data_IF_115364150759
#
_entry.id   IF_115364150759
#
_cell.length_a   1.000
_cell.length_b   1.000
_cell.length_c   1.000
_cell.angle_alpha   90.00
_cell.angle_beta   90.00
_cell.angle_gamma   90.00
#
_symmetry.space_group_name_H-M   'P 1'
#
loop_
_entity.id
_entity.type
_entity.pdbx_description
1 polymer ?
#
# COMPACT_ATOMS: atom_id res chain seq x y z
N UNK A 1 -2.54 -26.18 -15.40
CA UNK A 1 -3.95 -25.94 -14.75
C UNK A 1 -3.79 -24.70 -15.09
N UNK A 2 -5.28 -24.21 -15.76
CA UNK A 2 -5.55 -22.95 -15.72
C UNK A 2 -6.45 -22.67 -14.64
N UNK A 3 -6.39 -20.81 -14.05
CA UNK A 3 -6.68 -20.51 -12.79
C UNK A 3 -8.00 -20.41 -13.12
N UNK A 4 -9.17 -20.32 -12.07
CA UNK A 4 -10.27 -19.35 -12.16
C UNK A 4 -9.85 -17.52 -12.24
N UNK A 5 -11.05 -16.93 -12.78
CA UNK A 5 -10.56 -15.61 -12.89
C UNK A 5 -9.91 -14.72 -11.67
N UNK A 6 -9.16 -14.10 -11.81
CA UNK A 6 -8.62 -13.11 -10.83
C UNK A 6 -8.43 -12.02 -11.41
N UNK A 7 -9.24 -10.67 -10.13
CA UNK A 7 -8.99 -9.13 -10.74
C UNK A 7 -7.55 -8.65 -9.93
N UNK A 8 -7.00 -8.31 -11.00
CA UNK A 8 -5.61 -7.94 -10.59
C UNK A 8 -5.77 -6.38 -10.77
N UNK A 9 -5.59 -5.23 -10.05
CA UNK A 9 -5.83 -4.10 -10.40
C UNK A 9 -7.17 -3.70 -10.78
N UNK A 10 -7.49 -3.40 -11.80
CA UNK A 10 -8.53 -2.83 -12.89
C UNK A 10 -9.03 -3.87 -13.63
N UNK A 11 -8.80 -5.16 -13.58
CA UNK A 11 -8.14 -6.00 -15.16
C UNK A 11 -9.10 -7.43 -14.63
N UNK A 12 -9.44 -8.56 -15.25
CA UNK A 12 -9.72 -9.87 -14.69
C UNK A 12 -8.32 -10.10 -15.84
N UNK A 13 -8.01 -11.48 -15.10
CA UNK A 13 -7.04 -12.26 -15.56
C UNK A 13 -6.83 -13.56 -15.48
N UNK A 14 -6.39 -14.26 -16.38
CA UNK A 14 -6.82 -16.22 -16.17
C UNK A 14 -5.51 -16.44 -16.59
N UNK A 15 -4.73 -17.10 -15.76
CA UNK A 15 -3.53 -17.51 -15.58
C UNK A 15 -3.57 -18.69 -16.60
N UNK A 16 -2.71 -19.31 -17.50
CA UNK A 16 -2.59 -20.78 -17.27
C UNK A 16 -0.60 -20.56 -17.20
N UNK A 17 -0.91 -22.04 -16.06
CA UNK A 17 0.46 -22.55 -16.13
C UNK A 17 1.62 -23.48 -17.01
N UNK A 18 2.10 -22.75 -17.81
CA UNK A 18 2.69 -23.36 -19.04
C UNK A 18 3.97 -24.41 -18.34
N UNK A 19 4.76 -24.36 -17.32
CA UNK A 19 5.29 -25.06 -17.12
C UNK A 19 5.78 -24.90 -15.74
N UNK A 20 5.57 -26.08 -14.72
CA UNK A 20 6.67 -26.02 -13.69
C UNK A 20 7.61 -25.83 -13.54
N UNK A 21 8.31 -24.57 -13.16
CA UNK A 21 9.71 -24.56 -13.02
C UNK A 21 9.74 -24.33 -11.81
N UNK A 22 10.80 -25.24 -11.28
CA UNK A 22 11.57 -25.18 -9.75
C UNK A 22 11.62 -23.45 -10.01
N UNK A 23 11.65 -22.70 -8.48
CA UNK A 23 11.58 -21.46 -9.23
C UNK A 23 13.44 -21.55 -8.52
N UNK A 24 14.45 -21.22 -9.32
CA UNK A 24 15.25 -21.02 -8.91
C UNK A 24 16.08 -20.54 -7.35
N UNK A 25 16.82 -21.20 -6.67
CA UNK A 25 17.11 -21.47 -5.20
C UNK A 25 17.26 -19.89 -5.23
N UNK A 26 16.96 -19.06 -4.35
CA UNK A 26 17.05 -17.37 -3.69
C UNK A 26 17.87 -17.77 -2.85
N UNK A 27 19.28 -17.24 -3.24
CA UNK A 27 20.25 -17.22 -2.25
C UNK A 27 19.68 -16.61 -0.92
N UNK A 28 20.13 -17.51 0.33
CA UNK A 28 19.96 -16.77 1.45
C UNK A 28 20.14 -14.88 1.67
N UNK A 29 21.26 -15.07 1.23
CA UNK A 29 21.88 -13.19 1.13
C UNK A 29 20.94 -12.41 0.34
N UNK A 30 20.19 -12.88 -1.05
CA UNK A 30 19.83 -12.12 -1.89
C UNK A 30 18.01 -12.37 -1.28
N UNK A 31 18.07 -13.12 -0.76
CA UNK A 31 16.05 -13.09 0.35
C UNK A 31 16.39 -12.10 1.71
N UNK A 32 17.41 -12.01 2.45
CA UNK A 32 17.82 -11.40 3.50
C UNK A 32 17.46 -9.50 3.13
N UNK A 33 18.54 -9.02 1.85
CA UNK A 33 18.84 -8.15 1.02
C UNK A 33 17.38 -7.46 1.10
N UNK A 34 16.76 -8.40 -0.23
CA UNK A 34 15.15 -8.42 -0.53
C UNK A 34 14.05 -8.08 0.64
N UNK A 35 14.28 -8.67 1.74
CA UNK A 35 13.56 -8.88 3.07
C UNK A 35 13.90 -7.18 3.75
N UNK A 36 15.11 -7.12 3.73
CA UNK A 36 15.19 -5.55 4.60
C UNK A 36 14.85 -4.27 3.69
N UNK A 37 14.84 -4.64 2.30
CA UNK A 37 14.77 -3.65 1.52
C UNK A 37 12.88 -3.30 1.60
N UNK A 38 12.08 -4.47 1.34
CA UNK A 38 10.80 -4.28 2.07
C UNK A 38 10.15 -3.84 3.47
N UNK A 39 10.83 -4.28 4.03
CA UNK A 39 10.76 -4.02 5.69
C UNK A 39 10.79 -2.33 6.09
N UNK A 40 12.61 -1.67 4.65
CA UNK A 40 12.32 -0.09 5.27
C UNK A 40 11.46 0.28 4.37
N UNK A 41 10.97 0.26 3.12
CA UNK A 41 9.66 0.62 2.45
C UNK A 41 8.31 0.75 3.03
N UNK A 42 7.94 -0.55 3.77
CA UNK A 42 7.14 -0.32 4.88
C UNK A 42 7.28 0.51 5.61
N UNK A 43 8.38 0.45 6.58
CA UNK A 43 8.63 1.42 7.97
C UNK A 43 8.72 2.75 7.18
N UNK A 44 8.79 3.70 5.90
CA UNK A 44 9.05 4.36 5.72
C UNK A 44 7.63 4.93 4.95
N UNK A 45 7.08 3.76 4.79
CA UNK A 45 5.03 4.46 4.55
C UNK A 45 4.56 4.76 5.80
N UNK A 46 4.51 3.91 6.52
CA UNK A 46 4.40 4.43 8.10
C UNK A 46 4.69 5.80 8.56
N UNK A 47 5.83 5.75 8.54
CA UNK A 47 6.72 7.03 8.52
C UNK A 47 6.09 8.77 8.35
N UNK A 48 5.40 8.16 7.07
CA UNK A 48 5.29 9.55 6.02
C UNK A 48 3.41 9.74 6.39
N UNK A 49 2.71 8.46 6.60
CA UNK A 49 1.29 8.43 6.61
C UNK A 49 1.23 8.83 8.41
N UNK A 50 2.03 8.96 9.46
CA UNK A 50 2.12 9.64 10.90
C UNK A 50 2.66 10.94 10.55
N UNK A 51 3.51 11.35 9.67
CA UNK A 51 3.92 13.15 9.20
C UNK A 51 2.86 13.16 9.15
N UNK A 52 2.34 12.84 7.90
CA UNK A 52 0.80 13.63 7.53
C UNK A 52 0.11 13.88 8.37
N UNK A 53 -0.52 13.03 8.90
CA UNK A 53 -1.52 12.60 10.17
C UNK A 53 -1.11 13.84 10.89
N UNK A 54 0.01 13.86 11.60
CA UNK A 54 0.57 14.91 12.30
C UNK A 54 0.57 16.52 11.93
N UNK A 55 1.15 16.53 10.62
CA UNK A 55 0.47 18.25 9.77
C UNK A 55 -0.45 18.40 10.32
N UNK A 56 -1.64 17.35 9.61
CA UNK A 56 -3.16 17.57 9.46
C UNK A 56 -3.87 18.35 10.95
N UNK A 57 -3.05 17.72 11.94
CA UNK A 57 -3.64 18.17 13.14
C UNK A 57 -3.44 19.29 13.72
N UNK A 58 -1.55 19.56 13.34
CA UNK A 58 -1.07 20.89 14.15
C UNK A 58 -1.23 21.79 13.56
N UNK A 59 -1.47 22.16 12.13
CA UNK A 59 -1.51 22.51 11.13
C UNK A 59 -3.12 23.44 11.11
N UNK A 60 -3.10 24.81 11.15
CA UNK A 60 -4.45 25.31 10.97
C UNK A 60 -4.93 25.50 9.49
N UNK A 61 -5.45 24.72 8.85
CA UNK A 61 -5.75 24.72 7.19
C UNK A 61 -7.23 25.67 7.17
N UNK A 62 -7.22 26.35 5.98
CA UNK A 62 -8.30 27.07 5.70
C UNK A 62 -8.14 26.52 4.31
N UNK A 63 -9.16 25.91 4.37
CA UNK A 63 -9.94 25.10 3.57
C UNK A 63 -10.83 26.16 2.71
N UNK A 64 -11.08 26.36 1.84
CA UNK A 64 -12.19 26.98 1.03
C UNK A 64 -13.12 26.53 0.11
N UNK A 65 -12.99 25.11 -0.33
CA UNK A 65 -13.91 24.43 -0.85
C UNK A 65 -14.82 23.31 0.24
N UNK A 66 -15.44 23.81 -0.18
CA UNK A 66 -16.37 22.57 1.10
C UNK A 66 -16.39 21.36 0.68
N UNK A 67 -16.33 20.83 -0.44
CA UNK A 67 -16.65 19.63 -0.51
C UNK A 67 -15.19 18.63 0.05
N UNK A 68 -13.71 19.68 -0.30
CA UNK A 68 -12.50 19.18 0.28
C UNK A 68 -12.68 18.96 1.89
N UNK A 69 -13.17 20.34 2.53
CA UNK A 69 -13.32 20.51 3.70
C UNK A 69 -14.37 19.40 4.35
N UNK A 70 -15.61 18.71 3.78
CA UNK A 70 -16.31 17.50 4.20
C UNK A 70 -15.53 16.58 4.16
N UNK A 71 -14.54 16.35 3.36
CA UNK A 71 -13.78 15.19 2.47
C UNK A 71 -12.81 14.95 3.94
N UNK A 72 -12.27 15.82 4.09
CA UNK A 72 -11.38 16.09 5.79
C UNK A 72 -11.75 15.92 6.56
N UNK A 73 -12.75 16.20 7.18
CA UNK A 73 -13.89 15.78 8.56
C UNK A 73 -14.21 14.45 8.54
N UNK A 74 -14.84 14.21 7.69
CA UNK A 74 -15.11 12.69 7.49
C UNK A 74 -14.17 11.96 7.72
N UNK A 75 -12.75 11.70 7.41
CA UNK A 75 -11.33 11.26 7.27
C UNK A 75 -10.68 11.16 9.11
N UNK A 76 -11.28 12.63 9.32
CA UNK A 76 -10.66 12.87 11.35
C UNK A 76 -11.85 11.94 11.57
N UNK A 77 -13.39 11.92 11.59
CA UNK A 77 -13.96 11.29 12.28
C UNK A 77 -13.95 9.77 11.81
N UNK A 78 -13.69 8.84 11.23
CA UNK A 78 -13.70 7.86 11.10
C UNK A 78 -12.47 7.45 11.61
N UNK A 79 -11.73 8.16 11.86
CA UNK A 79 -10.44 7.60 11.94
C UNK A 79 -10.20 7.86 13.64
N UNK A 80 -11.21 8.46 14.43
CA UNK A 80 -11.08 8.56 15.44
C UNK A 80 -11.73 7.51 16.67
N UNK A 81 -12.84 6.56 15.93
CA UNK A 81 -13.78 5.53 16.28
C UNK A 81 -12.40 3.85 15.93
#
# INVERSE_FOLDING_TARGET
AISDPLLVEDRFMIVQMLSESVPPAIEAAELDRRARERARIAQERVAMERLADRLLRTTSLSIFDEAAKSSLDRMRTERAR
#
